data_IF_088283376348
#
_entry.id   IF_088283376348
#
_cell.length_a   1.000
_cell.length_b   1.000
_cell.length_c   1.000
_cell.angle_alpha   90.00
_cell.angle_beta   90.00
_cell.angle_gamma   90.00
#
_symmetry.space_group_name_H-M   'P 1'
#
loop_
_entity.id
_entity.type
_entity.pdbx_description
1 polymer ?
#
# COMPACT_ATOMS: atom_id res chain seq x y z
N UNK A 1 -35.26 -3.20 -4.97
CA UNK A 1 -34.23 -3.66 -5.72
C UNK A 1 -33.12 -4.09 -5.11
N UNK A 2 -33.01 -5.41 -5.69
CA UNK A 2 -31.80 -6.22 -5.08
C UNK A 2 -30.92 -5.91 -6.25
N UNK A 3 -29.70 -5.20 -5.83
CA UNK A 3 -28.58 -4.98 -6.35
C UNK A 3 -27.70 -6.47 -6.40
N UNK A 4 -27.60 -7.34 -7.56
CA UNK A 4 -26.11 -8.06 -7.75
C UNK A 4 -25.42 -7.46 -8.31
N UNK A 5 -24.45 -7.54 -7.20
CA UNK A 5 -22.78 -7.25 -7.96
C UNK A 5 -22.72 -8.91 -8.18
N UNK A 6 -22.43 -9.25 -9.30
CA UNK A 6 -21.84 -10.28 -9.81
C UNK A 6 -20.64 -9.48 -10.42
N UNK A 7 -19.21 -10.41 -9.75
CA UNK A 7 -17.42 -10.30 -10.40
C UNK A 7 -17.51 -10.83 -11.62
N UNK A 8 -16.94 -9.93 -12.49
CA UNK A 8 -16.78 -10.72 -13.91
C UNK A 8 -15.71 -12.20 -13.94
N UNK A 9 -16.42 -12.64 -15.01
CA UNK A 9 -16.31 -14.35 -15.09
C UNK A 9 -14.29 -14.37 -15.42
N UNK A 10 -13.74 -13.04 -15.86
CA UNK A 10 -12.65 -13.05 -16.26
C UNK A 10 -11.60 -12.95 -15.17
N UNK A 11 -12.17 -12.51 -13.70
CA UNK A 11 -11.14 -12.33 -12.61
C UNK A 11 -10.56 -13.81 -12.20
N UNK A 12 -9.95 -15.04 -13.35
CA UNK A 12 -9.49 -15.96 -13.00
C UNK A 12 -8.01 -15.76 -11.94
N UNK A 13 -7.40 -14.95 -12.30
CA UNK A 13 -6.35 -14.45 -11.40
C UNK A 13 -5.87 -13.56 -10.50
N UNK A 14 -5.02 -13.23 -9.93
CA UNK A 14 -5.34 -11.78 -9.46
C UNK A 14 -4.21 -10.81 -10.41
N UNK A 15 -4.15 -9.50 -10.82
CA UNK A 15 -3.77 -8.82 -11.38
C UNK A 15 -2.73 -8.23 -10.91
N UNK A 16 -0.94 -8.74 -11.48
CA UNK A 16 0.05 -8.27 -11.17
C UNK A 16 0.85 -7.49 -11.76
N UNK A 17 1.63 -6.47 -11.39
CA UNK A 17 2.72 -5.82 -11.59
C UNK A 17 4.09 -5.38 -10.84
N UNK A 18 5.30 -5.24 -11.54
CA UNK A 18 6.46 -5.40 -11.19
C UNK A 18 6.59 -3.47 -11.17
N UNK A 19 6.90 -2.99 -9.80
CA UNK A 19 7.32 -1.51 -9.30
C UNK A 19 8.75 -1.57 -9.23
N UNK A 20 9.30 -0.66 -10.13
CA UNK A 20 10.81 -0.34 -9.68
C UNK A 20 11.42 0.85 -9.99
N UNK A 21 10.29 1.67 -10.02
CA UNK A 21 10.93 3.17 -9.64
C UNK A 21 8.91 4.07 -9.63
N UNK A 22 9.95 5.30 -9.11
CA UNK A 22 8.34 6.21 -8.64
C UNK A 22 7.13 6.07 -9.98
N UNK A 23 5.59 5.82 -9.15
CA UNK A 23 4.83 5.65 -9.78
C UNK A 23 3.37 6.47 -9.18
N UNK A 24 2.67 7.25 -10.11
CA UNK A 24 1.22 7.97 -9.34
C UNK A 24 0.56 7.36 -9.82
N UNK A 25 -0.51 5.97 -8.82
CA UNK A 25 -1.90 5.73 -8.93
C UNK A 25 -2.80 6.58 -10.02
N UNK A 26 -3.59 5.60 -10.14
CA UNK A 26 -4.57 6.24 -11.23
C UNK A 26 -5.85 5.31 -10.51
N UNK A 27 -7.35 5.80 -10.29
CA UNK A 27 -8.40 5.08 -10.35
C UNK A 27 -8.27 3.19 -10.99
N UNK A 28 -7.86 3.46 -12.18
CA UNK A 28 -7.81 2.36 -13.25
C UNK A 28 -6.85 1.08 -12.55
N UNK A 29 -6.21 1.35 -11.53
CA UNK A 29 -4.85 0.63 -10.66
C UNK A 29 -5.80 0.22 -9.72
N UNK A 30 -7.13 0.01 -8.89
CA UNK A 30 -8.01 -0.73 -8.40
C UNK A 30 -7.79 -2.18 -8.63
N UNK A 31 -7.95 -3.01 -7.69
CA UNK A 31 -7.77 -4.56 -7.73
C UNK A 31 -5.82 -4.98 -8.05
N UNK A 32 -5.18 -4.19 -8.36
CA UNK A 32 -3.75 -4.49 -8.93
C UNK A 32 -2.96 -5.04 -7.32
N UNK A 33 -2.00 -6.18 -7.55
CA UNK A 33 -1.65 -6.30 -6.58
C UNK A 33 0.41 -6.06 -6.94
N UNK A 34 0.88 -4.68 -6.82
CA UNK A 34 2.57 -4.57 -7.24
C UNK A 34 3.56 -5.28 -6.43
N UNK A 35 3.77 -5.58 -7.22
CA UNK A 35 5.35 -6.20 -6.43
C UNK A 35 6.70 -5.69 -6.45
N UNK A 36 7.15 -5.08 -5.58
CA UNK A 36 8.19 -3.82 -5.29
C UNK A 36 9.41 -4.51 -5.01
N UNK A 37 10.36 -3.70 -6.04
CA UNK A 37 11.63 -3.74 -5.80
C UNK A 37 12.55 -2.90 -6.19
N UNK A 38 14.12 -2.76 -5.84
CA UNK A 38 14.86 -1.55 -6.70
C UNK A 38 15.62 -0.87 -6.05
N UNK A 39 15.88 0.20 -6.11
CA UNK A 39 16.76 1.27 -5.54
C UNK A 39 16.35 2.51 -4.74
N UNK A 40 14.91 1.89 -4.31
CA UNK A 40 14.02 2.63 -3.49
C UNK A 40 13.11 4.20 -4.13
N UNK A 41 11.64 4.50 -4.01
CA UNK A 41 11.04 5.58 -4.32
C UNK A 41 10.21 5.69 -3.77
N UNK A 42 8.85 6.49 -4.23
CA UNK A 42 7.97 7.20 -3.88
C UNK A 42 7.14 6.47 -4.97
N UNK A 43 5.59 5.51 -4.11
CA UNK A 43 4.34 5.46 -4.96
C UNK A 43 3.43 6.61 -4.53
N UNK A 44 2.49 7.14 -5.31
CA UNK A 44 1.69 8.43 -4.68
C UNK A 44 0.09 7.17 -5.17
N UNK A 45 -0.36 7.59 -4.05
CA UNK A 45 -2.08 6.67 -4.55
C UNK A 45 -2.96 7.98 -4.97
N UNK A 46 -4.03 7.74 -5.42
CA UNK A 46 -5.28 8.70 -6.28
C UNK A 46 -5.56 9.24 -4.68
N UNK A 47 -6.16 10.20 -5.51
CA UNK A 47 -7.25 11.16 -4.54
C UNK A 47 -8.36 9.88 -3.63
N UNK A 48 -9.03 9.80 -2.72
CA UNK A 48 -9.33 8.93 -2.63
C UNK A 48 -10.99 9.36 -3.25
N UNK A 49 -11.09 7.23 -3.37
CA UNK A 49 -12.43 7.10 -4.39
C UNK A 49 -12.67 5.73 -3.76
N UNK A 50 -14.56 5.52 -3.31
CA UNK A 50 -15.06 4.25 -3.26
C UNK A 50 -14.50 3.18 -3.79
N UNK A 51 -14.51 2.33 -2.98
CA UNK A 51 -13.97 0.92 -3.38
C UNK A 51 -12.24 0.67 -4.19
N UNK A 52 -11.49 1.90 -4.07
CA UNK A 52 -10.36 1.77 -4.33
C UNK A 52 -9.83 0.19 -3.27
N UNK A 53 -8.75 -0.18 -3.77
CA UNK A 53 -8.10 -1.40 -3.21
C UNK A 53 -6.83 -1.64 -3.79
N UNK A 54 -5.44 -1.89 -3.21
CA UNK A 54 -4.41 -1.58 -4.03
C UNK A 54 -3.37 -2.79 -2.73
N UNK A 55 -2.92 -3.39 -3.08
CA UNK A 55 -1.53 -4.38 -2.53
C UNK A 55 -0.09 -4.19 -2.96
N UNK A 56 0.45 -4.17 -1.97
CA UNK A 56 2.12 -4.21 -2.33
C UNK A 56 3.09 -4.93 -1.35
N UNK A 57 3.57 -5.65 -2.19
CA UNK A 57 4.38 -6.77 -2.03
C UNK A 57 6.16 -6.64 -2.48
N UNK A 58 6.80 -6.69 -0.87
CA UNK A 58 8.74 -6.62 -0.99
C UNK A 58 8.68 -7.57 -1.81
N UNK A 59 9.34 -8.01 -3.18
CA UNK A 59 9.87 -9.20 -3.96
C UNK A 59 10.91 -8.98 -3.75
N UNK A 60 11.67 -7.91 -3.79
CA UNK A 60 12.92 -8.52 -3.79
C UNK A 60 13.92 -7.01 -3.05
N UNK A 61 14.77 -7.02 -2.43
CA UNK A 61 15.20 -5.99 -1.51
C UNK A 61 15.75 -4.67 -1.87
N UNK A 62 15.41 -3.63 -1.47
CA UNK A 62 16.12 -2.34 -1.74
C UNK A 62 17.33 -1.60 -1.76
N UNK A 63 17.65 -0.73 -2.06
CA UNK A 63 18.72 0.05 -1.71
C UNK A 63 18.89 1.07 -1.20
N UNK A 64 17.58 1.89 -0.92
CA UNK A 64 17.10 2.93 0.06
C UNK A 64 15.55 2.76 0.10
N UNK A 65 15.19 3.73 0.55
CA UNK A 65 13.33 3.45 1.05
C UNK A 65 12.59 2.81 0.39
N UNK A 66 11.55 2.59 0.04
CA UNK A 66 10.07 2.66 -0.56
C UNK A 66 9.35 3.18 -0.27
N UNK A 67 8.40 4.16 -0.17
CA UNK A 67 7.51 4.69 0.27
C UNK A 67 6.02 4.85 -0.37
N UNK A 68 4.85 4.41 0.33
CA UNK A 68 3.83 4.89 -0.38
C UNK A 68 3.12 5.92 0.34
N UNK A 69 2.71 7.25 -0.16
CA UNK A 69 2.06 8.23 0.32
C UNK A 69 1.00 8.34 0.02
N UNK A 70 0.05 9.28 0.25
CA UNK A 70 -0.79 9.98 -0.25
C UNK A 70 -0.49 10.96 -0.94
N UNK A 71 -1.71 11.64 -1.99
CA UNK A 71 -1.24 12.79 -3.22
C UNK A 71 -1.00 13.82 -2.74
N UNK A 72 -1.36 14.59 -1.46
CA UNK A 72 -0.90 15.73 -0.75
C UNK A 72 -0.47 15.59 0.61
N UNK A 73 0.39 16.42 0.90
CA UNK A 73 0.26 16.68 1.99
C UNK A 73 -0.78 17.11 3.14
N UNK A 74 -0.45 16.28 3.93
CA UNK A 74 -1.60 17.25 5.42
C UNK A 74 -3.17 16.69 5.28
N UNK A 75 -3.07 15.34 4.74
CA UNK A 75 -4.85 14.85 4.24
C UNK A 75 -5.27 14.29 5.66
N UNK A 76 -4.13 13.55 5.88
CA UNK A 76 -4.41 13.12 7.47
C UNK A 76 -5.58 11.74 6.95
N UNK A 77 -5.16 10.94 6.06
CA UNK A 77 -6.08 9.99 5.54
C UNK A 77 -6.20 8.90 5.46
N UNK A 78 -4.86 8.30 6.14
CA UNK A 78 -4.47 7.07 6.15
C UNK A 78 -4.54 6.54 7.40
N UNK A 79 -5.29 5.92 7.43
CA UNK A 79 -5.61 4.90 8.97
C UNK A 79 -5.87 3.46 9.00
N UNK A 80 -5.34 2.82 10.48
CA UNK A 80 -5.20 1.66 10.32
C UNK A 80 -4.09 0.95 11.06
N UNK A 81 -2.85 0.19 10.46
CA UNK A 81 -2.34 -0.05 11.01
C UNK A 81 -1.14 -1.30 10.54
N UNK A 82 -0.06 -1.50 10.77
CA UNK A 82 1.00 -2.75 10.11
C UNK A 82 1.52 -3.33 11.59
N UNK A 83 1.19 -4.48 11.33
CA UNK A 83 1.82 -5.68 12.25
C UNK A 83 3.25 -5.96 11.73
N UNK A 84 4.21 -5.02 12.53
CA UNK A 84 5.56 -5.23 12.44
C UNK A 84 6.13 -5.68 13.79
N UNK A 85 7.49 -7.56 13.18
CA UNK A 85 7.58 -7.95 14.79
C UNK A 85 6.49 -8.45 15.60
N UNK A 86 5.37 -8.42 14.94
CA UNK A 86 4.49 -9.15 16.53
C UNK A 86 4.05 -7.72 16.69
N UNK A 87 4.11 -7.33 16.54
CA UNK A 87 3.60 -5.78 17.00
C UNK A 87 2.89 -4.75 16.62
N UNK A 88 1.17 -4.39 16.74
CA UNK A 88 0.69 -3.42 15.47
C UNK A 88 1.86 -2.35 16.19
N UNK A 89 2.17 -1.18 14.78
CA UNK A 89 2.06 0.20 14.27
C UNK A 89 0.73 0.54 13.79
N UNK A 90 0.91 1.63 14.74
CA UNK A 90 -1.09 2.14 14.76
C UNK A 90 -0.35 3.72 13.63
N UNK A 91 -1.72 3.36 12.48
CA UNK A 91 -1.37 4.47 11.89
C UNK A 91 -3.00 5.49 11.91
N UNK A 92 -3.06 6.24 12.78
CA UNK A 92 -4.06 7.21 13.10
C UNK A 92 -3.63 8.34 12.19
N UNK A 93 -4.88 8.76 10.91
CA UNK A 93 -4.65 9.89 10.37
C UNK A 93 -3.27 10.22 9.89
N UNK A 94 -2.35 9.17 9.39
CA UNK A 94 -0.95 9.75 8.56
C UNK A 94 -1.29 10.00 7.55
N UNK A 95 0.06 10.60 6.51
CA UNK A 95 0.05 10.34 5.33
C UNK A 95 1.04 9.30 4.26
N UNK A 96 1.56 8.59 5.23
CA UNK A 96 2.95 7.78 4.36
C UNK A 96 2.86 6.54 5.34
N UNK A 97 3.32 5.11 4.64
CA UNK A 97 4.16 4.19 4.76
C UNK A 97 5.89 3.84 4.45
N UNK A 98 6.33 3.59 4.39
CA UNK A 98 7.85 3.00 4.12
C UNK A 98 7.77 1.62 4.59
N UNK A 99 8.60 1.67 3.66
CA UNK A 99 9.23 -0.22 3.66
C UNK A 99 10.84 0.55 4.00
N UNK A 100 11.15 0.26 4.87
CA UNK A 100 12.69 0.61 5.19
C UNK A 100 13.72 -0.51 4.73
N UNK A 101 14.57 0.57 4.30
CA UNK A 101 15.75 -0.52 3.74
C UNK A 101 16.47 -0.95 4.84
N UNK A 102 17.01 -1.98 4.38
CA UNK A 102 17.96 -3.16 5.30
C UNK A 102 17.01 -3.94 6.28
N UNK A 103 16.05 -3.23 6.57
CA UNK A 103 15.10 -3.99 7.53
C UNK A 103 14.21 -4.76 6.67
N UNK A 104 13.67 -4.73 5.61
CA UNK A 104 12.51 -5.25 4.79
C UNK A 104 13.00 -6.69 4.34
N UNK A 105 12.13 -7.40 4.21
CA UNK A 105 11.98 -8.77 4.07
C UNK A 105 11.08 -9.47 2.71
N UNK A 106 11.50 -10.26 1.99
CA UNK A 106 10.71 -10.61 0.53
C UNK A 106 9.74 -11.09 1.35
N UNK A 107 8.23 -10.76 0.81
CA UNK A 107 7.41 -10.82 1.75
C UNK A 107 6.37 -9.80 2.54
N UNK A 108 6.99 -9.32 2.96
CA UNK A 108 6.51 -8.18 3.81
C UNK A 108 5.50 -7.21 2.63
N UNK A 109 4.30 -6.93 3.19
CA UNK A 109 3.36 -6.28 2.04
C UNK A 109 2.50 -5.34 3.04
N UNK A 110 1.62 -4.55 2.53
CA UNK A 110 0.77 -3.55 2.80
C UNK A 110 -0.59 -3.99 1.26
N UNK A 111 -1.82 -3.58 2.14
CA UNK A 111 -2.83 -3.55 1.54
C UNK A 111 -3.57 -2.22 1.93
N UNK A 112 -3.96 -1.53 0.83
CA UNK A 112 -4.53 -0.16 1.36
C UNK A 112 -5.90 0.01 0.30
N UNK A 113 -7.00 -0.16 0.79
CA UNK A 113 -8.64 0.40 0.35
C UNK A 113 -8.82 1.63 1.06
N UNK A 114 -9.79 2.32 0.30
CA UNK A 114 -11.08 3.37 0.34
C UNK A 114 -12.16 3.25 0.51
N UNK A 115 -12.92 4.29 1.23
CA UNK A 115 -14.46 4.17 1.32
C UNK A 115 -14.63 5.25 0.37
N UNK A 116 -14.09 6.17 -0.02
CA UNK A 116 -13.83 7.64 -0.67
C UNK A 116 -13.64 8.81 0.09
N UNK A 117 -13.74 8.65 1.16
CA UNK A 117 -13.19 9.89 2.30
C UNK A 117 -11.31 9.30 2.76
N UNK A 118 -11.45 8.16 3.51
CA UNK A 118 -9.78 7.34 4.01
C UNK A 118 -9.64 6.54 3.61
N UNK A 119 -8.41 6.58 3.67
CA UNK A 119 -7.76 4.94 3.11
C UNK A 119 -7.66 3.99 4.85
N UNK A 120 -7.87 2.94 4.49
CA UNK A 120 -7.51 1.80 5.39
C UNK A 120 -6.45 0.74 4.96
N UNK A 121 -5.71 1.12 5.87
CA UNK A 121 -4.11 0.41 6.10
C UNK A 121 -4.12 -0.78 6.72
N UNK A 122 -3.44 -1.95 6.44
CA UNK A 122 -3.76 -3.27 6.94
C UNK A 122 -2.24 -3.85 5.99
N UNK A 123 -1.27 -4.72 7.16
CA UNK A 123 -0.30 -4.96 6.62
C UNK A 123 0.70 -5.88 7.23
N UNK A 124 1.61 -6.89 7.16
CA UNK A 124 2.71 -7.21 8.26
C UNK A 124 4.21 -7.01 7.48
N UNK A 125 5.35 -6.84 8.67
CA UNK A 125 6.07 -6.70 8.41
C UNK A 125 6.90 -7.69 9.02
N UNK A 126 8.01 -8.65 8.83
CA UNK A 126 8.55 -9.71 9.56
C UNK A 126 9.77 -9.01 10.21
N UNK A 127 10.61 -7.85 9.73
CA UNK A 127 12.00 -8.13 10.81
C UNK A 127 11.35 -6.64 11.79
N UNK A 128 11.51 -6.19 12.61
CA UNK A 128 11.90 -5.13 13.43
C UNK A 128 11.63 -3.94 12.21
N UNK A 129 10.83 -2.92 12.73
CA UNK A 129 10.99 -1.81 11.61
C UNK A 129 10.99 -1.66 10.20
N UNK A 130 10.88 -2.85 9.46
CA UNK A 130 10.95 -3.42 8.46
C UNK A 130 9.62 -2.38 7.34
N UNK A 131 8.51 -2.10 8.18
CA UNK A 131 7.53 -1.22 8.02
C UNK A 131 7.24 -0.06 9.26
N UNK A 132 7.20 1.20 8.83
CA UNK A 132 6.59 2.22 8.99
C UNK A 132 5.85 3.13 8.69
N UNK A 133 5.20 4.35 9.85
CA UNK A 133 3.98 4.87 9.09
C UNK A 133 4.31 6.43 9.92
N UNK A 134 3.66 7.30 8.73
CA UNK A 134 4.13 8.89 9.78
C UNK A 134 3.19 9.61 8.65
N UNK A 135 3.76 11.13 9.08
CA UNK A 135 3.16 12.33 8.21
C UNK A 135 4.15 12.49 7.42
N UNK A 136 3.41 13.61 6.62
CA UNK A 136 4.58 14.33 5.35
C UNK A 136 5.74 15.00 5.67
#
# INVERSE_FOLDING_TARGET
MATTISNDVVRIFPKQETLTAATTLTAADSGKTYLISGTGYTVTLPAPFAGFSVKFIVAAAFSTDTVVQTPADNRDTLNGGVIVNGAIVESDATDRVTFEDGAESIGDFIEITSDGTSFFLFGNGNASSSITVGEL
#
